data_IF_577728780061
#
_entry.id   IF_577728780061
#
_cell.length_a   1.000
_cell.length_b   1.000
_cell.length_c   1.000
_cell.angle_alpha   90.00
_cell.angle_beta   90.00
_cell.angle_gamma   90.00
#
_symmetry.space_group_name_H-M   'P 1'
#
loop_
_entity.id
_entity.type
_entity.pdbx_description
1 polymer ?
#
# COMPACT_ATOMS: atom_id res chain seq x y z
N UNK A 1 -21.11 4.22 -2.43
CA UNK A 1 -21.79 3.47 -3.53
C UNK A 1 -22.34 2.13 -3.01
N UNK A 2 -22.83 1.29 -3.92
CA UNK A 2 -23.32 -0.04 -3.56
C UNK A 2 -22.16 -0.97 -3.22
N UNK A 3 -21.63 -0.81 -2.02
CA UNK A 3 -20.57 -1.66 -1.50
C UNK A 3 -21.10 -3.05 -1.15
N UNK A 4 -20.34 -4.07 -1.52
CA UNK A 4 -20.65 -5.45 -1.19
C UNK A 4 -20.01 -5.83 0.15
N UNK A 5 -18.72 -5.50 0.29
CA UNK A 5 -17.99 -5.79 1.53
C UNK A 5 -17.16 -4.59 1.94
N UNK A 6 -17.26 -4.19 3.19
CA UNK A 6 -16.51 -3.05 3.71
C UNK A 6 -15.80 -3.41 5.01
N UNK A 7 -14.53 -3.07 5.09
CA UNK A 7 -13.71 -3.29 6.28
C UNK A 7 -13.11 -1.96 6.74
N UNK A 8 -12.43 -1.97 7.88
CA UNK A 8 -11.85 -0.74 8.44
C UNK A 8 -10.54 -1.03 9.15
N UNK A 9 -9.55 -0.20 8.89
CA UNK A 9 -8.23 -0.31 9.51
C UNK A 9 -7.80 1.03 10.07
N UNK A 10 -7.57 1.10 11.37
CA UNK A 10 -7.19 2.35 12.02
C UNK A 10 -5.67 2.40 12.21
N UNK A 11 -5.10 3.59 12.13
CA UNK A 11 -3.65 3.75 12.24
C UNK A 11 -3.28 5.04 12.96
N UNK A 12 -2.67 4.90 14.13
CA UNK A 12 -2.22 6.04 14.94
C UNK A 12 -0.80 6.43 14.56
N UNK A 13 -0.41 7.67 14.87
CA UNK A 13 0.95 8.11 14.68
C UNK A 13 1.78 7.89 15.93
N UNK A 14 1.66 6.69 16.49
CA UNK A 14 2.20 6.37 17.81
C UNK A 14 3.60 6.90 18.08
N UNK A 15 4.61 6.04 17.92
CA UNK A 15 6.00 6.44 18.13
C UNK A 15 6.58 6.97 16.83
N UNK A 16 6.52 6.17 15.78
CA UNK A 16 6.87 6.63 14.44
C UNK A 16 5.66 6.40 13.53
N UNK A 17 5.04 5.23 13.67
CA UNK A 17 3.72 5.02 13.14
C UNK A 17 3.06 3.78 13.73
N UNK A 18 1.76 3.67 13.57
CA UNK A 18 1.01 2.51 14.03
C UNK A 18 -0.04 2.13 13.00
N UNK A 19 -0.31 0.83 12.86
CA UNK A 19 -1.33 0.36 11.92
C UNK A 19 -2.05 -0.86 12.51
N UNK A 20 -3.36 -0.77 12.60
CA UNK A 20 -4.18 -1.82 13.17
C UNK A 20 -5.44 -2.02 12.34
N UNK A 21 -5.52 -3.15 11.67
CA UNK A 21 -6.74 -3.53 10.98
C UNK A 21 -7.77 -3.87 12.03
N UNK A 22 -8.75 -2.96 12.16
CA UNK A 22 -9.65 -2.89 13.32
C UNK A 22 -10.44 -4.17 13.52
N UNK A 23 -10.55 -4.97 12.47
CA UNK A 23 -11.23 -6.27 12.56
C UNK A 23 -10.29 -7.31 13.17
N UNK A 24 -9.23 -6.81 13.80
CA UNK A 24 -8.21 -7.63 14.45
C UNK A 24 -7.46 -8.46 13.41
N UNK A 25 -7.51 -7.99 12.17
CA UNK A 25 -6.79 -8.63 11.08
C UNK A 25 -5.33 -8.20 11.10
N UNK A 26 -5.03 -7.05 11.72
CA UNK A 26 -3.66 -6.59 11.82
C UNK A 26 -3.49 -5.68 13.03
N UNK A 27 -2.34 -5.78 13.70
CA UNK A 27 -2.01 -4.89 14.81
C UNK A 27 -0.50 -4.81 15.00
N UNK A 28 0.11 -3.78 14.43
CA UNK A 28 1.55 -3.54 14.59
C UNK A 28 1.87 -2.05 14.57
N UNK A 29 3.07 -1.74 14.99
CA UNK A 29 3.64 -0.40 14.91
C UNK A 29 4.74 -0.39 13.87
N UNK A 30 4.76 0.65 13.04
CA UNK A 30 5.76 0.76 11.99
C UNK A 30 6.54 2.06 12.11
N UNK A 31 7.51 2.23 11.23
CA UNK A 31 8.42 3.35 11.30
C UNK A 31 8.97 3.71 9.93
N UNK A 32 8.90 4.99 9.59
CA UNK A 32 9.53 5.52 8.40
C UNK A 32 11.06 5.46 8.57
N UNK A 33 11.85 5.56 7.49
CA UNK A 33 13.30 5.61 7.60
C UNK A 33 13.75 6.80 8.45
N UNK A 34 13.73 6.63 9.77
CA UNK A 34 14.18 7.67 10.68
C UNK A 34 15.61 8.07 10.36
N UNK A 35 16.31 7.17 9.67
CA UNK A 35 17.68 7.41 9.22
C UNK A 35 17.78 8.69 8.39
N UNK A 36 16.67 9.06 7.77
CA UNK A 36 16.64 10.19 6.83
C UNK A 36 15.81 11.33 7.38
N UNK A 37 14.69 10.99 8.02
CA UNK A 37 13.83 11.99 8.62
C UNK A 37 12.54 11.38 9.15
N UNK A 38 12.65 10.52 10.15
CA UNK A 38 11.47 9.91 10.74
C UNK A 38 11.21 10.39 12.16
N UNK A 39 10.95 9.46 13.06
CA UNK A 39 10.68 9.77 14.47
C UNK A 39 11.48 8.83 15.40
N UNK A 40 11.75 7.61 14.93
CA UNK A 40 12.55 6.68 15.70
C UNK A 40 11.74 5.53 16.29
N UNK A 41 11.74 4.40 15.58
CA UNK A 41 11.12 3.18 16.07
C UNK A 41 11.61 1.99 15.25
N UNK A 42 11.44 0.79 15.78
CA UNK A 42 11.90 -0.43 15.10
C UNK A 42 10.72 -1.17 14.47
N UNK A 43 10.11 -0.54 13.47
CA UNK A 43 8.95 -1.12 12.82
C UNK A 43 9.16 -1.35 11.34
N UNK A 44 8.07 -1.33 10.59
CA UNK A 44 8.10 -1.57 9.15
C UNK A 44 8.11 -0.25 8.38
N UNK A 45 8.88 -0.20 7.30
CA UNK A 45 8.96 1.01 6.49
C UNK A 45 7.76 1.10 5.55
N UNK A 46 7.09 2.28 5.50
CA UNK A 46 5.93 2.52 4.62
C UNK A 46 6.17 2.07 3.18
N UNK A 47 7.35 2.41 2.66
CA UNK A 47 7.73 2.08 1.29
C UNK A 47 7.64 0.58 1.07
N UNK A 48 8.26 -0.16 1.98
CA UNK A 48 8.30 -1.61 1.92
C UNK A 48 6.89 -2.18 2.12
N UNK A 49 6.12 -1.55 3.01
CA UNK A 49 4.78 -2.03 3.34
C UNK A 49 3.91 -2.02 2.09
N UNK A 50 3.88 -0.89 1.39
CA UNK A 50 3.11 -0.76 0.16
C UNK A 50 3.65 -1.72 -0.90
N UNK A 51 4.96 -1.73 -1.07
CA UNK A 51 5.61 -2.58 -2.06
C UNK A 51 5.24 -4.06 -1.87
N UNK A 52 5.42 -4.56 -0.64
CA UNK A 52 5.15 -5.95 -0.33
C UNK A 52 3.65 -6.24 -0.44
N UNK A 53 2.84 -5.37 0.14
CA UNK A 53 1.41 -5.51 0.06
C UNK A 53 0.91 -5.51 -1.37
N UNK A 54 1.54 -4.68 -2.20
CA UNK A 54 1.20 -4.59 -3.61
C UNK A 54 1.60 -5.87 -4.34
N UNK A 55 2.78 -6.39 -4.01
CA UNK A 55 3.28 -7.63 -4.61
C UNK A 55 2.34 -8.79 -4.28
N UNK A 56 2.05 -8.95 -2.99
CA UNK A 56 1.13 -9.99 -2.53
C UNK A 56 -0.26 -9.78 -3.14
N UNK A 57 -0.70 -8.52 -3.16
CA UNK A 57 -2.00 -8.17 -3.73
C UNK A 57 -2.04 -8.52 -5.21
N UNK A 58 -0.90 -8.34 -5.89
CA UNK A 58 -0.79 -8.61 -7.31
C UNK A 58 -0.93 -10.11 -7.55
N UNK A 59 -0.42 -10.90 -6.62
CA UNK A 59 -0.54 -12.37 -6.68
C UNK A 59 -1.98 -12.80 -6.42
N UNK A 60 -2.66 -12.06 -5.54
CA UNK A 60 -4.07 -12.30 -5.26
C UNK A 60 -4.91 -11.93 -6.49
N UNK A 61 -4.59 -10.77 -7.06
CA UNK A 61 -5.26 -10.28 -8.27
C UNK A 61 -5.08 -11.28 -9.41
N UNK A 62 -3.83 -11.68 -9.64
CA UNK A 62 -3.52 -12.68 -10.68
C UNK A 62 -4.24 -13.99 -10.41
N UNK A 63 -4.46 -14.30 -9.13
CA UNK A 63 -5.18 -15.51 -8.76
C UNK A 63 -6.63 -15.42 -9.22
N UNK A 64 -7.26 -14.29 -8.92
CA UNK A 64 -8.64 -14.04 -9.33
C UNK A 64 -8.75 -13.97 -10.86
N UNK A 65 -7.80 -13.26 -11.48
CA UNK A 65 -7.74 -13.15 -12.93
C UNK A 65 -7.71 -14.54 -13.56
N UNK A 66 -6.82 -15.38 -13.07
CA UNK A 66 -6.73 -16.76 -13.53
C UNK A 66 -8.08 -17.45 -13.36
N UNK A 67 -8.80 -17.04 -12.32
CA UNK A 67 -10.08 -17.64 -12.01
C UNK A 67 -11.17 -17.23 -12.99
N UNK A 68 -11.04 -16.05 -13.57
CA UNK A 68 -12.02 -15.55 -14.53
C UNK A 68 -11.52 -15.77 -15.95
N UNK A 69 -10.26 -16.17 -16.05
CA UNK A 69 -9.65 -16.52 -17.33
C UNK A 69 -9.56 -18.04 -17.46
N UNK A 70 -10.09 -18.73 -16.45
CA UNK A 70 -10.29 -20.18 -16.46
C UNK A 70 -8.94 -20.92 -16.51
N UNK A 71 -7.90 -20.21 -16.14
CA UNK A 71 -6.54 -20.74 -16.14
C UNK A 71 -6.05 -20.91 -14.70
N UNK A 72 -4.93 -21.60 -14.54
CA UNK A 72 -4.32 -21.81 -13.24
C UNK A 72 -2.85 -21.40 -13.26
N UNK A 73 -2.41 -20.73 -12.20
CA UNK A 73 -1.03 -20.25 -12.09
C UNK A 73 -0.27 -21.06 -11.04
N UNK A 74 1.03 -21.35 -11.27
CA UNK A 74 1.85 -22.15 -10.35
C UNK A 74 1.95 -21.54 -8.95
N UNK A 75 1.72 -22.35 -7.93
CA UNK A 75 1.73 -21.88 -6.54
C UNK A 75 3.14 -21.68 -6.01
N UNK A 76 4.14 -21.94 -6.85
CA UNK A 76 5.54 -21.82 -6.47
C UNK A 76 6.07 -20.41 -6.78
N UNK A 77 5.20 -19.56 -7.29
CA UNK A 77 5.58 -18.23 -7.76
C UNK A 77 5.85 -17.27 -6.60
N UNK A 78 6.71 -16.28 -6.86
CA UNK A 78 7.07 -15.28 -5.87
C UNK A 78 7.33 -13.94 -6.55
N UNK A 79 7.05 -12.84 -5.85
CA UNK A 79 7.35 -11.50 -6.34
C UNK A 79 8.18 -10.76 -5.30
N UNK A 80 9.37 -10.31 -5.70
CA UNK A 80 10.26 -9.61 -4.78
C UNK A 80 10.26 -8.11 -5.08
N UNK A 81 9.72 -7.33 -4.15
CA UNK A 81 9.63 -5.89 -4.29
C UNK A 81 10.79 -5.22 -3.57
N UNK A 82 11.71 -4.67 -4.35
CA UNK A 82 12.92 -4.05 -3.80
C UNK A 82 12.80 -2.53 -3.90
N UNK A 83 12.61 -1.88 -2.75
CA UNK A 83 12.38 -0.43 -2.72
C UNK A 83 13.60 0.33 -2.24
N UNK A 84 13.89 1.43 -2.91
CA UNK A 84 14.96 2.32 -2.50
C UNK A 84 14.50 3.76 -2.51
N UNK A 85 15.12 4.59 -1.71
CA UNK A 85 14.77 6.00 -1.63
C UNK A 85 16.04 6.84 -1.57
N UNK A 86 16.08 7.88 -2.39
CA UNK A 86 17.21 8.79 -2.42
C UNK A 86 16.79 10.19 -2.84
N UNK A 87 17.68 11.20 -2.71
CA UNK A 87 17.35 12.58 -3.05
C UNK A 87 17.42 12.80 -4.56
N UNK A 88 16.31 13.21 -5.14
CA UNK A 88 16.22 13.41 -6.58
C UNK A 88 16.72 14.80 -6.96
N UNK A 89 16.90 14.99 -8.27
CA UNK A 89 17.34 16.28 -8.82
C UNK A 89 16.40 17.41 -8.40
N UNK A 90 15.14 17.06 -8.15
CA UNK A 90 14.12 18.04 -7.79
C UNK A 90 14.37 18.61 -6.40
N UNK A 91 15.03 17.83 -5.56
CA UNK A 91 15.36 18.28 -4.21
C UNK A 91 14.46 17.65 -3.17
N UNK A 92 13.77 16.59 -3.55
CA UNK A 92 12.93 15.84 -2.64
C UNK A 92 13.34 14.39 -2.56
N UNK A 93 12.49 13.54 -2.01
CA UNK A 93 12.79 12.13 -1.88
C UNK A 93 12.12 11.35 -3.01
N UNK A 94 12.92 10.52 -3.68
CA UNK A 94 12.45 9.73 -4.81
C UNK A 94 12.55 8.24 -4.50
N UNK A 95 11.47 7.51 -4.81
CA UNK A 95 11.40 6.08 -4.56
C UNK A 95 11.66 5.29 -5.84
N UNK A 96 12.70 4.47 -5.79
CA UNK A 96 13.04 3.58 -6.88
C UNK A 96 12.75 2.15 -6.44
N UNK A 97 11.74 1.53 -7.03
CA UNK A 97 11.31 0.20 -6.61
C UNK A 97 11.41 -0.81 -7.76
N UNK A 98 12.33 -1.74 -7.62
CA UNK A 98 12.52 -2.82 -8.58
C UNK A 98 11.56 -3.96 -8.24
N UNK A 99 10.51 -4.10 -9.04
CA UNK A 99 9.50 -5.11 -8.80
C UNK A 99 9.83 -6.37 -9.59
N UNK A 100 10.24 -7.42 -8.87
CA UNK A 100 10.72 -8.65 -9.49
C UNK A 100 9.64 -9.70 -9.52
N UNK A 101 9.25 -10.09 -10.72
CA UNK A 101 8.17 -11.05 -10.92
C UNK A 101 8.73 -12.42 -11.28
N UNK A 102 8.81 -13.31 -10.29
CA UNK A 102 9.34 -14.66 -10.51
C UNK A 102 8.18 -15.65 -10.69
N UNK A 103 7.92 -16.02 -11.92
CA UNK A 103 6.86 -16.98 -12.24
C UNK A 103 7.48 -18.23 -12.86
N UNK A 104 7.34 -19.39 -12.19
CA UNK A 104 7.93 -20.65 -12.64
C UNK A 104 7.23 -21.20 -13.88
N UNK A 105 7.98 -21.92 -14.70
CA UNK A 105 7.43 -22.46 -15.93
C UNK A 105 7.23 -21.38 -16.97
N UNK A 106 7.85 -20.23 -16.76
CA UNK A 106 7.70 -19.07 -17.62
C UNK A 106 9.08 -18.51 -18.02
N UNK A 107 9.18 -18.04 -19.26
CA UNK A 107 10.41 -17.42 -19.77
C UNK A 107 10.51 -15.98 -19.34
N UNK A 108 11.68 -15.42 -19.47
CA UNK A 108 11.87 -13.98 -19.33
C UNK A 108 11.20 -13.26 -20.51
N UNK A 109 11.45 -13.78 -21.71
CA UNK A 109 10.95 -13.17 -22.94
C UNK A 109 9.44 -13.09 -22.94
N UNK A 110 8.80 -14.16 -22.46
CA UNK A 110 7.34 -14.21 -22.36
C UNK A 110 6.89 -13.39 -21.15
N UNK A 111 7.59 -13.55 -20.04
CA UNK A 111 7.27 -12.80 -18.81
C UNK A 111 7.26 -11.30 -19.08
N UNK A 112 8.13 -10.84 -19.97
CA UNK A 112 8.21 -9.42 -20.31
C UNK A 112 6.86 -8.89 -20.77
N UNK A 113 6.22 -9.60 -21.69
CA UNK A 113 4.93 -9.17 -22.22
C UNK A 113 3.82 -9.42 -21.19
N UNK A 114 3.91 -10.56 -20.50
CA UNK A 114 2.87 -10.95 -19.55
C UNK A 114 2.79 -9.94 -18.40
N UNK A 115 3.93 -9.59 -17.82
CA UNK A 115 3.98 -8.63 -16.72
C UNK A 115 3.57 -7.25 -17.24
N UNK A 116 3.96 -6.95 -18.48
CA UNK A 116 3.64 -5.68 -19.11
C UNK A 116 2.12 -5.50 -19.20
N UNK A 117 1.47 -6.41 -19.90
CA UNK A 117 0.03 -6.34 -20.12
C UNK A 117 -0.73 -6.45 -18.80
N UNK A 118 -0.22 -7.30 -17.91
CA UNK A 118 -0.83 -7.48 -16.59
C UNK A 118 -0.86 -6.16 -15.82
N UNK A 119 0.29 -5.50 -15.74
CA UNK A 119 0.39 -4.23 -15.03
C UNK A 119 -0.39 -3.14 -15.75
N UNK A 120 -0.64 -3.34 -17.04
CA UNK A 120 -1.43 -2.40 -17.84
C UNK A 120 -2.91 -2.48 -17.45
N UNK A 121 -3.46 -3.68 -17.51
CA UNK A 121 -4.90 -3.89 -17.30
C UNK A 121 -5.27 -3.77 -15.83
N UNK A 122 -4.33 -4.11 -14.94
CA UNK A 122 -4.59 -4.05 -13.50
C UNK A 122 -3.33 -3.65 -12.74
N UNK A 123 -3.09 -2.33 -12.56
CA UNK A 123 -1.99 -1.83 -11.75
C UNK A 123 -2.40 -1.61 -10.29
N UNK A 124 -3.11 -0.49 -10.06
CA UNK A 124 -3.65 -0.10 -8.75
C UNK A 124 -4.04 1.37 -8.86
N UNK A 125 -3.23 2.08 -9.64
CA UNK A 125 -3.48 3.45 -10.04
C UNK A 125 -2.54 3.78 -11.20
N UNK A 126 -2.90 4.75 -12.04
CA UNK A 126 -2.04 5.16 -13.13
C UNK A 126 -0.74 5.74 -12.58
N UNK A 127 -0.87 6.37 -11.43
CA UNK A 127 0.24 7.05 -10.77
C UNK A 127 1.14 6.09 -10.00
N UNK A 128 0.91 4.78 -10.14
CA UNK A 128 1.67 3.80 -9.37
C UNK A 128 2.91 3.44 -10.18
N UNK A 129 2.95 4.00 -11.38
CA UNK A 129 4.04 3.81 -12.30
C UNK A 129 4.53 5.15 -12.82
N UNK A 130 3.58 6.03 -13.09
CA UNK A 130 3.86 7.36 -13.66
C UNK A 130 4.35 8.33 -12.58
N UNK A 131 3.95 8.07 -11.34
CA UNK A 131 4.36 8.90 -10.20
C UNK A 131 5.45 8.18 -9.40
N UNK A 132 5.26 6.87 -9.25
CA UNK A 132 6.19 6.03 -8.52
C UNK A 132 7.13 5.32 -9.49
N UNK A 133 8.43 5.54 -9.34
CA UNK A 133 9.41 4.99 -10.24
C UNK A 133 9.64 3.51 -9.96
N UNK A 134 8.98 2.66 -10.76
CA UNK A 134 9.09 1.22 -10.61
C UNK A 134 9.86 0.61 -11.78
N UNK A 135 10.81 -0.27 -11.45
CA UNK A 135 11.54 -1.05 -12.44
C UNK A 135 10.88 -2.42 -12.57
N UNK A 136 10.17 -2.65 -13.67
CA UNK A 136 9.55 -3.95 -13.90
C UNK A 136 10.60 -4.96 -14.35
N UNK A 137 11.03 -5.80 -13.40
CA UNK A 137 12.06 -6.79 -13.64
C UNK A 137 11.47 -8.20 -13.53
N UNK A 138 11.49 -8.92 -14.63
CA UNK A 138 10.92 -10.25 -14.70
C UNK A 138 11.98 -11.31 -14.40
N UNK A 139 11.58 -12.31 -13.64
CA UNK A 139 12.48 -13.36 -13.18
C UNK A 139 11.99 -14.72 -13.65
N UNK B 1 20.57 7.01 -9.56
CA UNK B 1 20.38 7.96 -8.46
C UNK B 1 21.14 7.51 -7.22
N UNK B 2 21.16 8.36 -6.22
CA UNK B 2 21.85 8.07 -4.96
C UNK B 2 20.86 7.54 -3.93
N UNK B 3 20.62 6.24 -3.95
CA UNK B 3 19.73 5.61 -3.00
C UNK B 3 20.31 5.65 -1.59
N UNK B 4 19.67 6.41 -0.74
CA UNK B 4 20.08 6.55 0.66
C UNK B 4 19.66 5.32 1.45
N UNK B 5 18.42 4.90 1.25
CA UNK B 5 17.86 3.78 2.00
C UNK B 5 17.19 2.80 1.04
N UNK B 6 17.58 1.53 1.10
CA UNK B 6 16.94 0.51 0.28
C UNK B 6 16.70 -0.76 1.10
N UNK B 7 15.57 -1.39 0.83
CA UNK B 7 15.21 -2.65 1.48
C UNK B 7 14.45 -3.53 0.48
N UNK B 8 14.73 -4.83 0.52
CA UNK B 8 14.10 -5.77 -0.40
C UNK B 8 13.09 -6.63 0.34
N UNK B 9 11.93 -6.80 -0.26
CA UNK B 9 10.87 -7.62 0.32
C UNK B 9 10.48 -8.71 -0.66
N UNK B 10 10.08 -9.85 -0.14
CA UNK B 10 9.73 -11.00 -0.94
C UNK B 10 8.32 -11.41 -0.56
N UNK B 11 7.49 -11.58 -1.56
CA UNK B 11 6.09 -11.88 -1.35
C UNK B 11 5.71 -13.14 -2.13
N UNK B 12 5.39 -14.20 -1.38
CA UNK B 12 5.09 -15.50 -1.97
C UNK B 12 3.59 -15.72 -2.09
N UNK B 13 3.19 -16.62 -2.97
CA UNK B 13 1.79 -16.99 -3.09
C UNK B 13 1.41 -18.08 -2.11
N UNK B 14 1.25 -17.70 -0.84
CA UNK B 14 0.80 -18.65 0.18
C UNK B 14 -0.62 -19.16 -0.08
N UNK B 15 -1.48 -19.11 0.94
CA UNK B 15 -2.89 -19.46 0.74
C UNK B 15 -3.50 -18.52 -0.29
N UNK B 16 -3.38 -17.23 -0.05
CA UNK B 16 -3.78 -16.22 -1.03
C UNK B 16 -2.62 -15.28 -1.30
N UNK B 17 -1.95 -14.87 -0.22
CA UNK B 17 -0.71 -14.12 -0.40
C UNK B 17 0.16 -14.14 0.84
N UNK B 18 1.44 -13.90 0.62
CA UNK B 18 2.43 -13.80 1.69
C UNK B 18 3.32 -12.59 1.43
N UNK B 19 3.76 -11.94 2.50
CA UNK B 19 4.57 -10.74 2.38
C UNK B 19 5.62 -10.72 3.49
N UNK B 20 6.89 -10.62 3.09
CA UNK B 20 7.98 -10.63 4.04
C UNK B 20 9.06 -9.62 3.65
N UNK B 21 9.33 -8.65 4.52
CA UNK B 21 10.46 -7.76 4.29
C UNK B 21 11.69 -8.61 4.55
N UNK B 22 12.37 -8.95 3.45
CA UNK B 22 13.33 -10.05 3.40
C UNK B 22 14.50 -9.86 4.36
N UNK B 23 14.79 -8.61 4.65
CA UNK B 23 15.84 -8.28 5.62
C UNK B 23 15.32 -8.42 7.04
N UNK B 24 14.24 -9.21 7.17
CA UNK B 24 13.69 -9.65 8.46
C UNK B 24 13.01 -8.52 9.20
N UNK B 25 12.54 -7.52 8.46
CA UNK B 25 11.77 -6.43 9.07
C UNK B 25 10.27 -6.74 9.07
N UNK B 26 9.83 -7.65 8.18
CA UNK B 26 8.40 -7.99 8.14
C UNK B 26 8.23 -9.43 7.70
N UNK B 27 7.24 -10.11 8.27
CA UNK B 27 6.92 -11.49 7.91
C UNK B 27 5.47 -11.83 8.27
N UNK B 28 4.59 -11.79 7.28
CA UNK B 28 3.17 -12.16 7.47
C UNK B 28 2.57 -12.74 6.19
N UNK B 29 1.31 -13.13 6.30
CA UNK B 29 0.53 -13.64 5.19
C UNK B 29 -0.84 -12.96 5.18
N UNK B 30 -1.38 -12.75 3.99
CA UNK B 30 -2.69 -12.14 3.85
C UNK B 30 -3.57 -12.97 2.92
N UNK B 31 -4.87 -12.72 2.97
CA UNK B 31 -5.85 -13.50 2.24
C UNK B 31 -7.23 -12.87 2.29
N UNK B 32 -7.84 -12.70 1.13
CA UNK B 32 -9.22 -12.24 1.04
C UNK B 32 -10.17 -13.37 1.44
N UNK B 33 -10.95 -13.18 2.52
CA UNK B 33 -11.92 -14.19 2.99
C UNK B 33 -12.98 -14.49 1.93
N UNK B 34 -13.48 -15.72 1.93
CA UNK B 34 -14.47 -16.14 0.94
C UNK B 34 -15.85 -15.57 1.28
N UNK B 35 -15.98 -14.26 1.15
CA UNK B 35 -17.25 -13.58 1.36
C UNK B 35 -17.92 -13.27 0.02
N UNK B 36 -17.14 -12.75 -0.92
CA UNK B 36 -17.66 -12.35 -2.23
C UNK B 36 -17.04 -13.18 -3.35
N UNK B 37 -16.26 -14.18 -2.96
CA UNK B 37 -15.48 -14.95 -3.92
C UNK B 37 -14.00 -14.75 -3.72
N UNK B 38 -13.52 -15.08 -2.52
CA UNK B 38 -12.12 -14.89 -2.19
C UNK B 38 -11.32 -16.17 -2.31
N UNK B 39 -10.46 -16.43 -1.34
CA UNK B 39 -9.57 -17.58 -1.35
C UNK B 39 -9.97 -18.62 -0.30
N UNK B 40 -10.16 -18.15 0.93
CA UNK B 40 -10.51 -19.04 2.02
C UNK B 40 -9.49 -19.00 3.14
N UNK B 41 -9.59 -17.96 3.97
CA UNK B 41 -8.70 -17.79 5.11
C UNK B 41 -9.09 -16.55 5.90
N UNK B 42 -8.46 -16.34 7.05
CA UNK B 42 -8.77 -15.22 7.93
C UNK B 42 -7.58 -14.27 8.07
N UNK B 43 -6.72 -14.25 7.06
CA UNK B 43 -5.55 -13.38 7.08
C UNK B 43 -5.91 -11.90 6.95
N UNK B 44 -5.14 -11.16 6.17
CA UNK B 44 -5.42 -9.74 5.96
C UNK B 44 -5.93 -9.51 4.55
N UNK B 45 -6.90 -8.63 4.39
CA UNK B 45 -7.46 -8.33 3.08
C UNK B 45 -6.51 -7.41 2.30
N UNK B 46 -6.41 -7.58 0.96
CA UNK B 46 -5.45 -6.83 0.12
C UNK B 46 -5.62 -5.31 0.21
N UNK B 47 -6.79 -4.82 -0.18
CA UNK B 47 -7.06 -3.38 -0.20
C UNK B 47 -7.04 -2.84 1.22
N UNK B 48 -7.44 -3.70 2.15
CA UNK B 48 -7.37 -3.41 3.58
C UNK B 48 -5.93 -3.20 4.02
N UNK B 49 -5.03 -4.02 3.47
CA UNK B 49 -3.61 -3.94 3.77
C UNK B 49 -3.04 -2.62 3.25
N UNK B 50 -3.34 -2.31 1.99
CA UNK B 50 -2.92 -1.03 1.39
C UNK B 50 -3.48 0.15 2.20
N UNK B 51 -4.75 0.05 2.60
CA UNK B 51 -5.40 1.09 3.38
C UNK B 51 -4.68 1.30 4.71
N UNK B 52 -4.51 0.21 5.46
CA UNK B 52 -3.85 0.26 6.76
C UNK B 52 -2.45 0.84 6.64
N UNK B 53 -1.69 0.29 5.68
CA UNK B 53 -0.35 0.74 5.44
C UNK B 53 -0.29 2.21 5.06
N UNK B 54 -1.03 2.58 4.01
CA UNK B 54 -1.08 3.95 3.53
C UNK B 54 -1.46 4.93 4.64
N UNK B 55 -2.52 4.60 5.39
CA UNK B 55 -2.96 5.46 6.48
C UNK B 55 -1.83 5.65 7.49
N UNK B 56 -1.23 4.56 7.92
CA UNK B 56 -0.09 4.61 8.84
C UNK B 56 1.06 5.43 8.23
N UNK B 57 1.26 5.24 6.93
CA UNK B 57 2.28 5.95 6.18
C UNK B 57 1.99 7.44 6.20
N UNK B 58 0.70 7.78 6.14
CA UNK B 58 0.26 9.17 6.08
C UNK B 58 0.70 9.90 7.34
N UNK B 59 0.71 9.20 8.47
CA UNK B 59 1.16 9.77 9.74
C UNK B 59 2.66 10.07 9.69
N UNK B 60 3.44 9.14 9.16
CA UNK B 60 4.88 9.34 9.01
C UNK B 60 5.16 10.46 7.99
N UNK B 61 4.38 10.45 6.91
CA UNK B 61 4.50 11.48 5.88
C UNK B 61 4.24 12.85 6.49
N UNK B 62 3.21 12.95 7.31
CA UNK B 62 2.89 14.19 8.00
C UNK B 62 3.90 14.45 9.13
N UNK B 63 4.49 13.37 9.65
CA UNK B 63 5.55 13.50 10.65
C UNK B 63 6.70 14.31 10.04
N UNK B 64 6.98 14.02 8.77
CA UNK B 64 7.98 14.76 8.00
C UNK B 64 7.43 16.14 7.57
N UNK B 65 6.23 16.16 7.02
CA UNK B 65 5.62 17.38 6.50
C UNK B 65 5.58 18.47 7.59
N UNK B 66 5.13 18.09 8.77
CA UNK B 66 5.05 19.02 9.89
C UNK B 66 6.44 19.60 10.18
N UNK B 67 7.47 18.79 9.93
CA UNK B 67 8.83 19.20 10.19
C UNK B 67 9.33 20.24 9.21
N UNK B 68 8.73 20.26 8.02
CA UNK B 68 9.09 21.24 7.00
C UNK B 68 8.08 22.38 7.01
N UNK B 69 6.94 22.15 7.66
CA UNK B 69 5.89 23.15 7.80
C UNK B 69 6.03 23.91 9.12
N UNK B 70 7.05 23.52 9.90
CA UNK B 70 7.41 24.20 11.13
C UNK B 70 6.29 24.07 12.18
N UNK B 71 5.46 23.05 12.00
CA UNK B 71 4.34 22.80 12.90
C UNK B 71 4.53 21.49 13.66
N UNK B 72 3.75 21.30 14.71
CA UNK B 72 3.84 20.08 15.53
C UNK B 72 2.47 19.40 15.62
N UNK B 73 2.46 18.11 15.35
CA UNK B 73 1.23 17.32 15.44
C UNK B 73 1.27 16.38 16.64
N UNK B 74 0.12 16.17 17.31
CA UNK B 74 0.01 15.25 18.46
C UNK B 74 0.33 13.81 18.08
N UNK B 75 0.82 13.04 19.03
CA UNK B 75 1.06 11.61 18.84
C UNK B 75 -0.26 10.84 18.93
N UNK B 76 -1.23 11.45 19.58
CA UNK B 76 -2.53 10.81 19.83
C UNK B 76 -3.45 10.91 18.61
N UNK B 77 -2.92 11.42 17.51
CA UNK B 77 -3.70 11.54 16.29
C UNK B 77 -3.76 10.19 15.56
N UNK B 78 -4.91 9.90 14.96
CA UNK B 78 -5.14 8.62 14.31
C UNK B 78 -5.93 8.81 13.01
N UNK B 79 -5.69 7.93 12.06
CA UNK B 79 -6.40 7.92 10.79
C UNK B 79 -6.97 6.53 10.55
N UNK B 80 -8.26 6.46 10.31
CA UNK B 80 -8.94 5.19 10.09
C UNK B 80 -9.39 5.07 8.64
N UNK B 81 -8.82 4.11 7.93
CA UNK B 81 -9.17 3.86 6.54
C UNK B 81 -10.26 2.80 6.44
N UNK B 82 -11.47 3.23 6.11
CA UNK B 82 -12.59 2.32 5.95
C UNK B 82 -12.81 2.04 4.46
N UNK B 83 -12.49 0.81 4.04
CA UNK B 83 -12.51 0.45 2.63
C UNK B 83 -13.74 -0.40 2.30
N UNK B 84 -14.37 -0.13 1.17
CA UNK B 84 -15.45 -0.95 0.70
C UNK B 84 -15.23 -1.38 -0.72
N UNK B 85 -15.70 -2.57 -1.05
CA UNK B 85 -15.58 -3.10 -2.40
C UNK B 85 -16.95 -3.48 -2.90
N UNK B 86 -17.27 -3.02 -4.10
CA UNK B 86 -18.56 -3.25 -4.71
C UNK B 86 -18.43 -3.33 -6.22
N UNK B 87 -19.48 -3.73 -6.94
CA UNK B 87 -19.42 -3.87 -8.40
C UNK B 87 -19.62 -2.53 -9.08
N UNK B 88 -19.06 -2.39 -10.27
CA UNK B 88 -19.27 -1.18 -11.07
C UNK B 88 -20.04 -1.53 -12.34
N UNK B 89 -20.62 -0.52 -12.96
CA UNK B 89 -21.42 -0.73 -14.17
C UNK B 89 -20.54 -1.14 -15.35
N UNK B 90 -19.22 -1.03 -15.17
CA UNK B 90 -18.27 -1.55 -16.15
C UNK B 90 -18.31 -3.08 -16.17
N UNK B 91 -18.78 -3.66 -15.07
CA UNK B 91 -18.92 -5.11 -14.98
C UNK B 91 -17.83 -5.75 -14.14
N UNK B 92 -16.97 -4.91 -13.57
CA UNK B 92 -15.90 -5.40 -12.71
C UNK B 92 -16.11 -4.96 -11.27
N UNK B 93 -15.04 -4.99 -10.48
CA UNK B 93 -15.09 -4.54 -9.10
C UNK B 93 -14.61 -3.11 -8.98
N UNK B 94 -15.00 -2.44 -7.92
CA UNK B 94 -14.68 -1.04 -7.68
C UNK B 94 -14.41 -0.82 -6.21
N UNK B 95 -13.32 -0.13 -5.92
CA UNK B 95 -12.92 0.14 -4.55
C UNK B 95 -13.33 1.55 -4.14
N UNK B 96 -13.89 1.65 -2.96
CA UNK B 96 -14.32 2.92 -2.39
C UNK B 96 -13.82 2.99 -0.96
N UNK B 97 -12.86 3.85 -0.69
CA UNK B 97 -12.25 3.93 0.62
C UNK B 97 -12.42 5.31 1.24
N UNK B 98 -13.09 5.34 2.37
CA UNK B 98 -13.31 6.55 3.13
C UNK B 98 -12.21 6.72 4.15
N UNK B 99 -11.38 7.73 3.97
CA UNK B 99 -10.24 7.95 4.84
C UNK B 99 -10.63 8.92 5.96
N UNK B 100 -10.77 8.41 7.17
CA UNK B 100 -11.32 9.16 8.28
C UNK B 100 -10.18 9.69 9.15
N UNK B 101 -10.00 11.01 9.14
CA UNK B 101 -8.84 11.63 9.78
C UNK B 101 -9.21 12.23 11.12
N UNK B 102 -8.64 11.68 12.19
CA UNK B 102 -8.86 12.19 13.54
C UNK B 102 -7.60 12.87 14.07
N UNK B 103 -7.59 14.20 14.02
CA UNK B 103 -6.52 14.99 14.60
C UNK B 103 -7.08 15.73 15.82
N UNK B 104 -6.57 15.43 17.02
CA UNK B 104 -7.13 15.95 18.27
C UNK B 104 -6.88 17.43 18.45
N UNK B 105 -7.87 18.11 19.00
CA UNK B 105 -7.78 19.56 19.19
C UNK B 105 -8.09 20.33 17.92
N UNK B 106 -8.36 19.60 16.85
CA UNK B 106 -8.59 20.19 15.54
C UNK B 106 -10.08 20.23 15.19
N UNK B 107 -10.50 21.37 14.64
CA UNK B 107 -11.87 21.56 14.17
C UNK B 107 -12.09 20.89 12.83
N UNK B 108 -13.33 20.52 12.54
CA UNK B 108 -13.66 19.85 11.28
C UNK B 108 -13.50 20.80 10.09
N UNK B 109 -13.98 22.03 10.27
CA UNK B 109 -13.91 23.05 9.22
C UNK B 109 -12.45 23.28 8.79
N UNK B 110 -11.57 23.34 9.78
CA UNK B 110 -10.14 23.51 9.53
C UNK B 110 -9.53 22.21 9.01
N UNK B 111 -9.99 21.10 9.58
CA UNK B 111 -9.50 19.78 9.20
C UNK B 111 -9.69 19.54 7.71
N UNK B 112 -10.81 20.05 7.18
CA UNK B 112 -11.09 19.95 5.75
C UNK B 112 -9.92 20.44 4.91
N UNK B 113 -9.37 21.58 5.29
CA UNK B 113 -8.30 22.20 4.50
C UNK B 113 -6.94 21.59 4.84
N UNK B 114 -6.74 21.25 6.11
CA UNK B 114 -5.46 20.68 6.56
C UNK B 114 -5.26 19.30 5.94
N UNK B 115 -6.31 18.48 5.99
CA UNK B 115 -6.27 17.16 5.37
C UNK B 115 -6.11 17.28 3.87
N UNK B 116 -6.78 18.28 3.28
CA UNK B 116 -6.73 18.49 1.84
C UNK B 116 -5.30 18.74 1.37
N UNK B 117 -4.64 19.71 2.00
CA UNK B 117 -3.29 20.10 1.62
C UNK B 117 -2.29 19.00 1.93
N UNK B 118 -2.45 18.39 3.11
CA UNK B 118 -1.59 17.27 3.51
C UNK B 118 -1.76 16.10 2.53
N UNK B 119 -3.00 15.89 2.11
CA UNK B 119 -3.35 14.83 1.17
C UNK B 119 -3.11 15.29 -0.27
N UNK B 120 -2.53 16.48 -0.42
CA UNK B 120 -2.19 17.03 -1.74
C UNK B 120 -0.67 17.02 -1.97
N UNK B 121 0.09 17.30 -0.92
CA UNK B 121 1.55 17.41 -1.02
C UNK B 121 2.22 16.04 -0.90
N UNK B 122 1.65 15.16 -0.09
CA UNK B 122 2.25 13.85 0.17
C UNK B 122 2.03 12.89 -0.99
N UNK B 123 3.03 12.03 -1.31
CA UNK B 123 2.90 10.98 -2.32
C UNK B 123 1.76 10.01 -1.99
N UNK B 124 1.35 9.20 -2.97
CA UNK B 124 0.18 8.30 -2.85
C UNK B 124 -1.11 9.11 -2.84
N UNK B 125 -1.19 10.05 -1.89
CA UNK B 125 -2.38 10.89 -1.69
C UNK B 125 -2.91 11.48 -3.00
N UNK B 126 -2.03 12.00 -3.84
CA UNK B 126 -2.44 12.58 -5.12
C UNK B 126 -3.14 11.53 -5.98
N UNK B 127 -2.48 10.39 -6.13
CA UNK B 127 -2.98 9.29 -6.93
C UNK B 127 -4.24 8.70 -6.34
N UNK B 128 -4.45 8.88 -5.05
CA UNK B 128 -5.48 8.13 -4.35
C UNK B 128 -6.73 8.98 -4.24
N UNK B 129 -6.63 10.22 -4.67
CA UNK B 129 -7.73 11.15 -4.59
C UNK B 129 -8.22 11.53 -5.99
N UNK B 130 -7.29 12.02 -6.80
CA UNK B 130 -7.61 12.47 -8.15
C UNK B 130 -7.73 11.29 -9.12
N UNK B 131 -7.06 10.19 -8.79
CA UNK B 131 -7.06 9.01 -9.66
C UNK B 131 -7.95 7.92 -9.09
N UNK B 132 -7.88 7.74 -7.77
CA UNK B 132 -8.56 6.64 -7.08
C UNK B 132 -9.67 7.18 -6.18
N UNK B 133 -10.65 6.34 -5.85
CA UNK B 133 -11.81 6.75 -5.08
C UNK B 133 -11.58 6.64 -3.58
N UNK B 134 -10.92 7.65 -3.03
CA UNK B 134 -10.81 7.82 -1.60
C UNK B 134 -11.60 9.04 -1.16
N UNK B 135 -12.61 8.81 -0.32
CA UNK B 135 -13.41 9.90 0.21
C UNK B 135 -12.80 10.41 1.50
N UNK B 136 -12.20 11.60 1.44
CA UNK B 136 -11.57 12.21 2.60
C UNK B 136 -12.63 12.70 3.59
N UNK B 137 -12.72 12.01 4.71
CA UNK B 137 -13.68 12.33 5.75
C UNK B 137 -12.94 12.74 7.02
N UNK B 138 -13.11 13.99 7.40
CA UNK B 138 -12.43 14.56 8.55
C UNK B 138 -13.28 14.34 9.80
N UNK B 139 -12.62 13.98 10.87
CA UNK B 139 -13.30 13.60 12.11
C UNK B 139 -14.20 14.73 12.62
#
# INVERSE_FOLDING_TARGET
MNILYKTAATSTGGRDGRATSHDQKLDVKLSAPRELGGAGAEGTNPEQLFAAGYSACFLSAMKFVAGQNKQTLPADTTVTAEVGIGPNEEGGFALDVELRVALPGLDAAAAKTLVDRAHHVCPYSNATRNNVAVRLVVA
MNILYKTAATSTGGRDGRATSHDQKLDVKLSAPRELGGAGAEGTNPEQLFAAGYSACFLSAMKFVAGQNKQTLPADTTVTAEVGIGPNEEGGFALDVELRVALPGLDAAAAKTLVDRAHHVCPYSNATRNNVAVRLVVA
#
